data_IF_048530174911
#
_entry.id   IF_048530174911
#
_cell.length_a   1.000
_cell.length_b   1.000
_cell.length_c   1.000
_cell.angle_alpha   90.00
_cell.angle_beta   90.00
_cell.angle_gamma   90.00
#
_symmetry.space_group_name_H-M   'P 1'
#
loop_
_entity.id
_entity.type
_entity.pdbx_description
1 polymer ?
#
# COMPACT_ATOMS: atom_id res chain seq x y z
N UNK A 1 -11.79 25.33 9.83
CA UNK A 1 -12.01 23.63 10.50
C UNK A 1 -12.73 23.60 9.07
N UNK A 2 -11.39 21.85 8.93
CA UNK A 2 -11.97 21.07 7.63
C UNK A 2 -13.27 20.39 8.26
N UNK A 3 -14.39 20.50 7.13
CA UNK A 3 -15.53 20.00 7.81
C UNK A 3 -16.13 18.61 7.99
N UNK A 4 -14.71 17.78 7.41
CA UNK A 4 -14.45 16.36 7.42
C UNK A 4 -14.15 15.87 9.15
N UNK A 5 -13.43 16.79 9.63
CA UNK A 5 -12.92 16.49 10.77
C UNK A 5 -13.65 15.62 11.83
N UNK A 6 -15.12 16.16 12.28
CA UNK A 6 -16.13 15.85 12.90
C UNK A 6 -16.64 14.59 12.60
N UNK A 7 -17.03 14.46 11.17
CA UNK A 7 -17.49 13.77 10.40
C UNK A 7 -16.77 12.09 10.14
N UNK A 8 -15.29 12.26 10.97
CA UNK A 8 -14.67 11.02 10.88
C UNK A 8 -14.30 10.48 12.45
N UNK A 9 -15.04 11.14 13.14
CA UNK A 9 -15.17 10.67 14.37
C UNK A 9 -16.71 10.19 14.68
N UNK A 10 -17.63 10.31 13.78
CA UNK A 10 -18.86 9.78 13.97
C UNK A 10 -19.12 9.07 12.66
N UNK A 11 -17.82 8.17 12.13
CA UNK A 11 -17.95 7.62 10.89
C UNK A 11 -18.69 6.42 11.38
N UNK A 12 -18.12 5.75 12.56
CA UNK A 12 -19.18 4.63 12.42
C UNK A 12 -21.18 4.31 13.14
N UNK A 13 -21.08 5.48 12.92
CA UNK A 13 -22.53 5.74 12.96
C UNK A 13 -22.88 6.84 11.56
N UNK A 14 -22.40 6.97 10.80
CA UNK A 14 -22.92 7.10 9.56
C UNK A 14 -23.70 6.38 8.97
N UNK A 15 -24.94 6.15 8.37
CA UNK A 15 -25.58 5.64 7.98
C UNK A 15 -26.19 5.54 6.36
N UNK A 16 -25.83 6.83 5.62
CA UNK A 16 -25.24 7.89 4.44
C UNK A 16 -24.56 6.48 3.86
N UNK A 17 -24.38 5.51 2.76
CA UNK A 17 -23.33 5.11 2.36
C UNK A 17 -22.20 5.97 0.98
N UNK A 18 -22.88 7.19 0.44
CA UNK A 18 -22.27 8.22 -0.03
C UNK A 18 -21.42 8.94 0.86
N UNK A 19 -22.27 9.74 1.98
CA UNK A 19 -21.30 10.22 3.03
C UNK A 19 -20.34 9.49 3.79
N UNK A 20 -20.40 8.35 3.85
CA UNK A 20 -19.27 7.38 4.45
C UNK A 20 -18.40 7.35 3.38
N UNK A 21 -18.76 6.67 2.05
CA UNK A 21 -17.46 7.02 1.64
C UNK A 21 -16.61 8.28 0.96
N UNK A 22 -16.96 9.42 1.07
CA UNK A 22 -16.74 10.74 0.76
C UNK A 22 -16.07 11.11 2.24
N UNK A 23 -16.31 10.30 3.38
CA UNK A 23 -15.05 10.56 4.82
C UNK A 23 -14.28 9.62 4.73
N UNK A 24 -14.40 8.39 3.76
CA UNK A 24 -13.10 7.58 4.10
C UNK A 24 -11.93 8.12 2.81
N UNK A 25 -12.79 8.59 1.81
CA UNK A 25 -11.61 8.91 1.24
C UNK A 25 -11.06 10.25 1.74
N UNK A 26 -11.74 11.11 2.37
CA UNK A 26 -11.16 12.28 3.34
C UNK A 26 -9.60 11.86 3.83
N UNK A 27 -10.40 10.61 5.40
CA UNK A 27 -9.21 10.37 5.91
C UNK A 27 -8.19 9.45 4.99
N UNK A 28 -8.04 9.14 4.05
CA UNK A 28 -7.28 8.52 3.22
C UNK A 28 -6.24 9.48 2.98
N UNK A 29 -6.70 10.72 2.23
CA UNK A 29 -5.65 12.17 2.01
C UNK A 29 -5.23 12.31 2.86
N UNK A 30 -5.81 12.73 4.12
CA UNK A 30 -5.74 13.55 5.59
C UNK A 30 -4.42 12.84 6.18
N UNK A 31 -4.32 11.04 5.95
CA UNK A 31 -3.42 10.63 6.66
C UNK A 31 -2.19 11.03 5.69
N UNK A 32 -2.38 10.94 4.37
CA UNK A 32 -1.00 11.43 3.77
C UNK A 32 -0.18 12.30 4.32
N UNK A 33 -1.24 13.48 4.21
CA UNK A 33 -0.72 14.77 4.47
C UNK A 33 0.18 14.82 6.13
N UNK A 34 -0.54 14.05 7.11
CA UNK A 34 0.42 13.78 8.56
C UNK A 34 1.57 13.12 8.16
N UNK A 35 1.78 12.20 7.44
CA UNK A 35 3.05 11.19 7.02
C UNK A 35 3.71 12.30 6.19
N UNK A 36 3.58 13.27 5.30
CA UNK A 36 4.01 13.97 4.85
C UNK A 36 4.69 14.92 6.07
N UNK A 37 3.89 15.70 6.84
CA UNK A 37 4.62 16.35 8.01
C UNK A 37 5.79 15.76 8.44
N UNK A 38 5.22 14.33 9.42
CA UNK A 38 6.31 13.65 10.01
C UNK A 38 7.55 13.61 9.02
N UNK A 39 7.69 13.31 7.83
CA UNK A 39 8.92 13.71 7.13
C UNK A 39 9.76 14.95 7.21
N UNK A 40 8.83 15.75 7.07
CA UNK A 40 9.51 17.26 6.90
C UNK A 40 10.41 17.53 8.68
N UNK A 41 9.89 16.85 9.51
CA UNK A 41 10.55 17.13 10.88
C UNK A 41 11.73 17.85 11.20
N UNK A 42 12.91 17.54 10.80
CA UNK A 42 14.02 18.34 11.06
C UNK A 42 13.88 19.99 10.87
N UNK A 43 13.09 20.11 11.03
CA UNK A 43 12.10 22.11 10.95
C UNK A 43 11.74 22.95 12.09
N UNK A 44 10.70 21.64 12.96
CA UNK A 44 10.08 22.43 13.89
C UNK A 44 10.81 21.95 14.92
N UNK A 45 11.87 23.03 15.71
CA UNK A 45 12.47 22.86 16.86
C UNK A 45 11.02 22.65 18.24
N UNK A 46 11.02 21.65 18.86
CA UNK A 46 10.65 21.76 20.50
C UNK A 46 10.61 22.18 21.15
N UNK A 47 9.33 24.27 20.62
CA UNK A 47 8.94 25.13 21.12
C UNK A 47 7.49 24.84 21.19
N UNK A 48 6.95 24.08 20.01
CA UNK A 48 5.40 23.78 20.21
C UNK A 48 4.68 22.97 20.80
N UNK A 49 5.81 22.42 21.43
CA UNK A 49 4.71 21.16 21.70
C UNK A 49 4.05 21.40 23.43
N UNK A 50 3.66 22.24 23.59
CA UNK A 50 2.56 22.74 24.96
C UNK A 50 1.57 23.03 24.76
N UNK A 51 0.88 23.46 23.83
CA UNK A 51 -0.44 23.93 23.29
C UNK A 51 -1.02 23.30 22.30
N UNK A 52 -1.21 22.24 22.43
CA UNK A 52 -2.68 21.24 21.59
C UNK A 52 -2.32 19.74 21.58
N UNK A 53 -2.69 19.36 22.84
CA UNK A 53 -2.32 17.93 23.18
C UNK A 53 -3.69 16.88 23.55
N UNK A 54 -4.93 17.46 23.69
CA UNK A 54 -6.30 17.34 23.63
C UNK A 54 -7.29 16.43 22.46
N UNK A 55 -6.76 17.09 21.44
CA UNK A 55 -7.53 17.09 20.37
C UNK A 55 -7.23 16.06 18.55
N UNK A 56 -5.75 15.77 19.10
CA UNK A 56 -5.47 15.74 17.47
C UNK A 56 -6.21 14.15 16.94
N UNK A 57 -6.65 14.38 15.88
CA UNK A 57 -7.08 12.86 15.64
C UNK A 57 -5.74 12.36 14.90
N UNK A 58 -6.05 10.82 15.29
CA UNK A 58 -5.28 9.84 14.78
C UNK A 58 -5.44 9.42 13.52
N UNK A 59 -4.91 10.20 12.36
CA UNK A 59 -5.53 9.32 11.27
C UNK A 59 -5.06 8.05 10.97
N UNK A 60 -4.00 7.30 11.99
CA UNK A 60 -3.70 5.63 11.51
C UNK A 60 -4.98 5.02 11.86
N UNK A 61 -5.28 5.55 13.16
CA UNK A 61 -6.46 4.43 13.82
C UNK A 61 -8.20 5.01 13.57
N UNK A 62 -8.06 5.77 12.54
CA UNK A 62 -9.13 6.09 11.88
C UNK A 62 -9.04 5.46 10.25
N UNK A 63 -7.99 5.50 9.98
CA UNK A 63 -7.59 4.79 8.57
C UNK A 63 -7.68 2.90 8.88
N UNK A 64 -7.31 2.98 10.14
CA UNK A 64 -7.29 1.10 10.25
C UNK A 64 -9.18 0.53 10.27
N UNK A 65 -10.04 1.56 11.02
CA UNK A 65 -11.65 1.19 11.46
C UNK A 65 -12.48 1.23 10.40
N UNK A 66 -11.59 2.61 9.10
CA UNK A 66 -12.38 2.48 7.40
C UNK A 66 -11.85 1.13 6.85
N UNK A 67 -10.53 0.68 7.08
CA UNK A 67 -10.43 -0.68 6.36
C UNK A 67 -10.90 -1.66 7.01
N UNK A 68 -11.59 -2.44 8.07
CA UNK A 68 -12.23 -2.77 8.91
C UNK A 68 -13.62 -2.48 8.32
N UNK A 69 -14.28 -1.74 8.31
CA UNK A 69 -15.58 -1.13 7.32
C UNK A 69 -15.58 -1.98 5.45
N UNK A 70 -14.30 -1.30 5.09
CA UNK A 70 -15.04 -1.61 4.07
C UNK A 70 -14.49 -3.42 4.23
N UNK A 71 -14.00 -3.77 4.42
CA UNK A 71 -13.79 -5.41 4.40
C UNK A 71 -14.89 -6.02 5.11
N UNK A 72 -15.66 -5.64 6.14
CA UNK A 72 -16.76 -6.08 6.21
C UNK A 72 -17.67 -6.32 5.00
N UNK A 73 -17.96 -4.82 4.11
CA UNK A 73 -19.03 -4.92 3.19
C UNK A 73 -18.01 -4.59 1.93
N UNK A 74 -17.47 -5.40 1.07
CA UNK A 74 -16.79 -4.48 -0.32
C UNK A 74 -18.26 -4.49 -0.87
N UNK A 75 -17.93 -3.59 -1.65
CA UNK A 75 -18.97 -3.11 -2.39
C UNK A 75 -18.01 -3.13 -4.12
N UNK A 76 -18.56 -4.06 -5.13
CA UNK A 76 -17.98 -3.65 -6.29
C UNK A 76 -17.49 -2.15 -6.65
N UNK A 77 -16.85 -1.85 -7.21
CA UNK A 77 -16.76 -0.56 -8.24
C UNK A 77 -16.97 0.85 -7.64
N UNK A 78 -16.54 0.77 -6.05
CA UNK A 78 -17.37 2.17 -5.19
C UNK A 78 -16.30 2.96 -5.08
N UNK A 79 -16.02 4.35 -4.63
CA UNK A 79 -15.05 4.97 -4.25
C UNK A 79 -14.31 4.27 -2.66
N UNK A 80 -15.23 3.50 -1.97
CA UNK A 80 -14.85 3.29 -0.59
C UNK A 80 -13.76 2.04 -1.01
N UNK A 81 -13.09 1.25 -2.36
CA UNK A 81 -12.79 0.12 -3.05
C UNK A 81 -11.68 1.14 -3.19
N UNK A 82 -11.81 1.89 -4.24
CA UNK A 82 -10.56 2.73 -4.85
C UNK A 82 -10.09 3.86 -3.16
N UNK A 83 -10.48 3.80 -2.40
CA UNK A 83 -9.86 4.69 -1.05
C UNK A 83 -9.01 3.58 -0.87
N UNK A 84 -9.69 2.15 0.13
CA UNK A 84 -9.08 1.03 0.21
C UNK A 84 -7.57 0.44 -0.48
N UNK A 85 -7.37 0.88 -1.52
CA UNK A 85 -6.87 0.75 -2.70
C UNK A 85 -5.04 1.62 -2.59
N UNK A 86 -5.91 3.15 -2.58
CA UNK A 86 -4.50 3.74 -1.97
C UNK A 86 -4.12 3.27 -0.43
N UNK A 87 -5.01 3.22 0.40
CA UNK A 87 -4.43 3.06 1.75
C UNK A 87 -3.54 1.91 1.89
N UNK A 88 -3.84 0.71 1.19
CA UNK A 88 -2.91 -0.35 1.29
C UNK A 88 -1.56 -0.23 0.39
N UNK A 89 -1.21 1.17 -0.36
CA UNK A 89 -0.11 1.04 -1.04
C UNK A 89 0.59 2.09 -0.19
N UNK A 90 -0.23 3.26 0.35
CA UNK A 90 0.30 4.21 1.38
C UNK A 90 0.89 3.11 2.43
N UNK A 91 0.53 2.36 3.34
CA UNK A 91 0.96 1.74 4.40
C UNK A 91 1.81 1.05 3.59
N UNK A 92 2.11 0.24 2.34
CA UNK A 92 3.48 -0.34 1.97
C UNK A 92 4.55 0.40 1.60
N UNK A 93 4.56 1.58 0.83
CA UNK A 93 5.27 2.60 0.77
C UNK A 93 6.04 3.28 2.16
N UNK A 94 4.80 3.49 3.25
CA UNK A 94 5.31 3.73 4.63
C UNK A 94 6.25 2.61 5.47
N UNK A 95 5.93 1.52 5.61
CA UNK A 95 6.50 0.30 5.62
C UNK A 95 8.01 -0.05 5.33
N UNK A 96 8.25 0.40 3.89
CA UNK A 96 8.89 0.18 2.74
C UNK A 96 10.42 1.43 3.34
N UNK A 97 9.63 2.20 3.35
CA UNK A 97 10.30 3.73 3.92
C UNK A 97 10.57 3.97 5.15
N UNK A 98 9.92 3.36 6.34
CA UNK A 98 10.59 3.67 7.52
C UNK A 98 10.61 2.30 8.47
N UNK A 99 11.18 1.15 7.78
CA UNK A 99 11.10 -0.21 8.28
C UNK A 99 10.57 -0.29 8.95
N UNK A 100 9.07 -0.31 8.97
CA UNK A 100 8.35 -0.91 10.40
C UNK A 100 7.35 -1.99 9.36
N UNK A 101 7.09 -2.44 10.89
CA UNK A 101 5.39 -3.27 10.18
C UNK A 101 4.84 -3.06 9.94
N UNK A 102 3.99 -3.45 8.29
CA UNK A 102 2.51 -2.81 8.14
C UNK A 102 1.52 -3.06 9.28
N UNK A 103 0.60 -2.43 9.56
CA UNK A 103 -0.35 -2.58 10.89
C UNK A 103 -1.28 -3.22 10.07
N UNK A 104 -1.70 -3.45 8.25
CA UNK A 104 -2.36 -4.30 7.94
C UNK A 104 -1.99 -5.11 7.34
N UNK A 105 -3.65 -6.20 7.45
CA UNK A 105 -2.97 -7.84 7.07
C UNK A 105 -3.38 -7.72 5.43
N UNK A 106 -2.34 -8.32 4.74
CA UNK A 106 -2.59 -8.63 3.90
C UNK A 106 -3.26 -10.23 2.88
N UNK A 107 -4.44 -10.27 3.85
CA UNK A 107 -4.74 -11.70 3.18
C UNK A 107 -5.49 -11.70 1.82
N UNK A 108 -4.83 -11.87 1.02
CA UNK A 108 -5.15 -12.27 -0.02
C UNK A 108 -7.22 -13.16 -0.32
N UNK A 109 -7.60 -13.72 0.35
CA UNK A 109 -8.56 -14.55 0.46
C UNK A 109 -10.02 -13.77 0.85
N UNK A 110 -9.56 -12.26 1.14
CA UNK A 110 -10.36 -11.39 1.53
C UNK A 110 -10.82 -10.55 0.81
N UNK A 111 -9.93 -10.49 -0.91
CA UNK A 111 -10.47 -10.16 -2.48
C UNK A 111 -10.00 -10.85 -3.50
N UNK A 112 -11.48 -11.59 -3.50
CA UNK A 112 -10.99 -12.76 -4.33
C UNK A 112 -11.05 -12.38 -6.06
N UNK A 113 -12.03 -11.52 -5.92
CA UNK A 113 -12.01 -10.48 -7.21
C UNK A 113 -11.29 -9.36 -7.68
N UNK A 114 -9.99 -9.09 -7.03
CA UNK A 114 -9.05 -8.40 -7.36
C UNK A 114 -8.40 -8.56 -8.67
N UNK A 115 -7.75 -7.76 -9.53
CA UNK A 115 -7.01 -7.66 -9.99
C UNK A 115 -6.01 -7.99 -9.95
N UNK A 116 -4.90 -8.35 -11.44
CA UNK A 116 -3.67 -9.31 -11.05
C UNK A 116 -3.02 -8.17 -10.56
N UNK A 117 -3.04 -6.46 -11.15
CA UNK A 117 -2.41 -5.55 -10.35
C UNK A 117 -2.15 -5.75 -8.98
N UNK A 118 -3.72 -5.74 -8.66
CA UNK A 118 -3.97 -5.45 -7.30
C UNK A 118 -3.13 -6.43 -6.23
N UNK A 119 -3.14 -7.91 -6.83
CA UNK A 119 -2.84 -9.11 -6.08
C UNK A 119 -1.14 -8.76 -6.27
N UNK A 120 -0.72 -8.42 -6.87
CA UNK A 120 0.97 -7.89 -7.19
C UNK A 120 1.16 -6.73 -5.76
N UNK A 121 0.52 -5.79 -6.03
CA UNK A 121 0.44 -4.92 -4.66
C UNK A 121 0.01 -5.46 -3.42
N UNK A 122 -0.68 -6.87 -3.11
CA UNK A 122 -1.17 -7.15 -2.16
C UNK A 122 0.07 -8.21 -1.28
N UNK A 123 0.78 -8.68 -2.72
CA UNK A 123 2.13 -9.24 -2.30
C UNK A 123 2.97 -8.87 -2.04
N UNK A 124 3.28 -7.45 -2.20
CA UNK A 124 4.14 -6.68 -1.53
C UNK A 124 4.53 -6.65 -0.04
N UNK A 125 2.67 -6.10 0.44
CA UNK A 125 2.20 -5.82 1.46
C UNK A 125 2.74 -7.38 2.20
N UNK A 126 2.72 -8.57 1.86
CA UNK A 126 2.80 -9.69 2.44
C UNK A 126 4.53 -9.82 2.97
N UNK A 127 5.31 -9.58 2.23
CA UNK A 127 6.13 -9.47 1.57
C UNK A 127 7.18 -8.48 2.48
N UNK A 128 6.77 -7.18 2.95
CA UNK A 128 7.29 -6.27 4.19
C UNK A 128 6.29 -6.24 5.26
N UNK A 129 5.84 -7.44 5.44
CA UNK A 129 5.15 -7.90 7.06
C UNK A 129 6.25 -9.03 7.26
N UNK A 130 6.84 -9.71 6.03
CA UNK A 130 7.88 -11.03 6.41
C UNK A 130 8.97 -10.25 7.02
N UNK A 131 9.52 -9.19 6.02
CA UNK A 131 10.79 -8.77 6.08
C UNK A 131 10.98 -7.67 7.49
N UNK A 132 9.83 -6.95 7.59
CA UNK A 132 10.26 -6.29 9.06
C UNK A 132 9.56 -7.32 10.17
N UNK A 133 8.85 -8.49 10.24
CA UNK A 133 8.25 -8.77 11.05
C UNK A 133 9.16 -10.04 11.26
N UNK A 134 8.13 -11.09 12.27
CA UNK A 134 8.76 -12.43 11.91
C UNK A 134 9.36 -13.18 10.65
N UNK A 135 10.99 -12.76 10.28
CA UNK A 135 11.60 -13.42 9.27
C UNK A 135 11.77 -15.01 9.15
N UNK A 136 10.38 -15.66 9.29
CA UNK A 136 11.02 -17.04 8.79
C UNK A 136 10.98 -17.61 7.77
N UNK A 137 12.36 -18.95 7.70
CA UNK A 137 12.08 -19.54 6.75
C UNK A 137 10.90 -20.02 5.71
N UNK A 138 10.30 -20.38 6.83
CA UNK A 138 8.92 -21.28 5.75
C UNK A 138 7.70 -19.93 5.20
N UNK A 139 7.54 -19.15 5.78
CA UNK A 139 7.46 -18.06 5.29
C UNK A 139 7.68 -16.97 4.39
N UNK A 140 8.84 -17.18 3.57
CA UNK A 140 10.08 -16.89 3.11
C UNK A 140 9.32 -17.72 1.35
N UNK A 141 9.66 -19.06 2.20
CA UNK A 141 9.47 -20.05 0.79
C UNK A 141 8.35 -20.17 0.21
N UNK A 142 6.92 -19.80 1.54
CA UNK A 142 5.57 -19.49 0.95
C UNK A 142 5.42 -18.41 -0.68
N UNK A 143 5.60 -17.10 0.21
CA UNK A 143 6.16 -16.07 -0.12
C UNK A 143 7.19 -16.27 -1.79
N UNK A 144 7.85 -16.94 -2.03
CA UNK A 144 9.07 -17.35 -3.48
C UNK A 144 7.97 -18.34 -4.37
N UNK A 145 7.16 -19.01 -3.58
CA UNK A 145 5.88 -19.64 -4.30
C UNK A 145 4.86 -19.16 -4.62
N UNK A 146 4.40 -18.03 -3.97
CA UNK A 146 3.38 -17.46 -4.33
C UNK A 146 3.79 -15.97 -5.55
N UNK A 147 5.01 -15.56 -5.17
CA UNK A 147 5.82 -15.28 -6.56
C UNK A 147 5.61 -15.54 -7.97
N UNK A 148 6.09 -16.88 -7.65
CA UNK A 148 5.72 -18.02 -8.75
C UNK A 148 4.55 -18.28 -9.47
N UNK A 149 3.47 -18.24 -8.78
CA UNK A 149 2.07 -18.51 -8.71
C UNK A 149 1.60 -16.96 -9.54
N UNK A 150 2.05 -15.55 -8.85
CA UNK A 150 1.78 -14.68 -9.65
C UNK A 150 2.42 -14.46 -10.95
N UNK A 151 3.68 -14.65 -11.45
CA UNK A 151 4.16 -14.55 -12.44
C UNK A 151 3.37 -15.04 -13.69
N UNK A 152 2.80 -16.72 -13.23
CA UNK A 152 1.86 -17.52 -14.28
C UNK A 152 0.84 -17.00 -14.23
N UNK A 153 0.19 -16.13 -13.33
CA UNK A 153 -1.38 -15.76 -13.61
C UNK A 153 -1.64 -13.92 -14.39
N UNK A 154 -0.58 -13.67 -14.53
CA UNK A 154 -0.13 -12.16 -15.01
C UNK A 154 -0.11 -12.03 -16.09
N UNK A 155 0.97 -13.38 -17.06
CA UNK A 155 1.11 -13.81 -18.56
C UNK A 155 -0.08 -13.56 -19.27
N UNK A 156 -0.01 -13.00 -19.76
CA UNK A 156 -1.31 -12.52 -20.82
C UNK A 156 -2.23 -11.09 -20.34
N UNK A 157 -2.30 -11.17 -19.24
CA UNK A 157 -3.18 -9.54 -18.66
C UNK A 157 -2.26 -8.92 -17.82
N UNK A 158 -1.01 -8.86 -18.05
CA UNK A 158 -0.05 -7.53 -17.91
C UNK A 158 1.10 -7.53 -18.76
N UNK A 159 0.60 -7.18 -19.96
CA UNK A 159 1.79 -7.46 -20.82
C UNK A 159 2.47 -5.78 -21.54
N UNK A 160 3.65 -5.43 -21.11
CA UNK A 160 4.25 -4.35 -21.88
C UNK A 160 3.55 -3.93 -23.34
N UNK A 161 3.56 -2.63 -23.77
CA UNK A 161 3.50 -2.35 -25.36
C UNK A 161 4.63 -2.24 -25.70
N UNK A 162 5.79 -1.88 -25.05
CA UNK A 162 7.06 -1.90 -24.97
C UNK A 162 8.32 -2.22 -24.31
N UNK A 163 9.23 -2.78 -24.83
CA UNK A 163 10.17 -3.37 -24.18
C UNK A 163 11.51 -3.35 -24.77
N UNK A 164 12.20 -2.26 -24.26
CA UNK A 164 14.09 -1.63 -24.56
C UNK A 164 14.79 -2.55 -23.78
N UNK A 165 15.72 -3.43 -23.97
CA UNK A 165 16.63 -3.72 -23.16
C UNK A 165 17.68 -2.56 -22.42
N UNK A 166 18.24 -2.44 -21.66
CA UNK A 166 19.30 -1.26 -21.08
C UNK A 166 20.70 -1.46 -22.79
N UNK A 167 21.34 -0.32 -23.31
CA UNK A 167 21.90 -0.52 -23.86
C UNK A 167 23.02 0.64 -23.30
N UNK A 168 23.50 0.03 -23.04
CA UNK A 168 24.93 0.58 -22.12
C UNK A 168 25.98 1.61 -23.32
N UNK A 169 26.31 1.02 -24.45
CA UNK A 169 26.70 1.78 -25.36
C UNK A 169 25.90 3.12 -25.84
N UNK A 170 24.73 2.91 -25.83
CA UNK A 170 23.49 4.70 -25.83
C UNK A 170 23.71 5.13 -24.87
N UNK A 171 24.47 5.04 -23.68
CA UNK A 171 24.22 5.72 -22.30
C UNK A 171 22.86 5.28 -21.63
N UNK A 172 21.98 3.55 -22.33
CA UNK A 172 20.60 3.39 -21.57
C UNK A 172 21.07 2.87 -20.08
N UNK A 173 21.08 2.96 -19.38
CA UNK A 173 21.96 2.13 -17.86
C UNK A 173 20.53 0.95 -17.68
N UNK A 174 19.49 1.53 -17.99
CA UNK A 174 18.24 0.78 -17.42
C UNK A 174 17.18 0.68 -18.58
N UNK A 175 16.16 -0.80 -18.43
CA UNK A 175 15.44 -0.93 -19.48
C UNK A 175 14.44 -0.31 -19.26
N UNK A 176 13.73 0.24 -21.06
CA UNK A 176 12.46 1.13 -20.79
C UNK A 176 11.51 0.08 -20.91
N UNK A 177 10.32 0.15 -20.15
CA UNK A 177 9.38 -0.66 -19.98
C UNK A 177 8.13 0.22 -20.43
N UNK A 178 7.29 -0.28 -21.08
CA UNK A 178 5.55 0.98 -21.38
C UNK A 178 4.82 -0.06 -20.97
N UNK A 179 3.61 0.34 -20.32
CA UNK A 179 2.36 -0.36 -20.13
C UNK A 179 1.63 0.49 -20.82
N UNK A 180 0.56 -0.42 -21.33
CA UNK A 180 -0.83 0.14 -21.88
C UNK A 180 -1.64 1.07 -20.48
N UNK A 181 -1.86 0.57 -19.44
CA UNK A 181 -2.26 1.33 -18.52
C UNK A 181 -1.44 1.69 -17.36
N UNK A 182 -1.50 2.95 -16.60
CA UNK A 182 -0.64 3.36 -15.60
C UNK A 182 -0.24 2.08 -14.48
N UNK A 183 -1.81 1.54 -13.58
CA UNK A 183 -2.11 0.62 -12.78
C UNK A 183 -1.07 -0.67 -13.24
N UNK A 184 -0.76 -0.48 -14.32
CA UNK A 184 0.09 -2.25 -14.58
C UNK A 184 1.58 -1.58 -14.81
N UNK A 185 1.80 -0.64 -14.76
CA UNK A 185 3.57 0.55 -14.47
C UNK A 185 3.70 0.48 -12.82
N UNK A 186 2.29 0.40 -11.86
CA UNK A 186 2.67 0.49 -11.06
C UNK A 186 2.57 -0.69 -10.13
N UNK A 187 1.86 -1.48 -10.54
CA UNK A 187 2.00 -3.19 -10.07
C UNK A 187 3.32 -4.05 -10.11
N UNK A 188 3.88 -3.65 -11.45
CA UNK A 188 5.03 -3.89 -12.23
C UNK A 188 6.64 -3.58 -11.43
N UNK A 189 6.43 -2.16 -10.97
CA UNK A 189 7.45 -1.81 -10.59
C UNK A 189 7.58 -2.42 -8.75
N UNK A 190 6.22 -2.44 -7.65
CA UNK A 190 5.85 -2.72 -6.71
C UNK A 190 6.18 -4.15 -6.98
N UNK A 191 5.93 -5.12 -7.65
CA UNK A 191 6.16 -6.62 -7.50
C UNK A 191 7.53 -6.56 -7.71
N UNK A 192 8.57 -5.99 -8.69
CA UNK A 192 9.63 -6.27 -8.78
C UNK A 192 10.39 -5.75 -7.43
N UNK A 193 10.00 -4.49 -6.74
CA UNK A 193 10.45 -4.42 -5.60
C UNK A 193 10.42 -5.55 -4.38
N UNK A 194 9.58 -5.91 -4.28
CA UNK A 194 9.41 -7.12 -3.69
C UNK A 194 9.97 -8.75 -3.98
N UNK A 195 10.40 -9.14 -5.25
CA UNK A 195 11.28 -9.71 -5.83
C UNK A 195 12.47 -9.41 -5.11
N UNK A 196 13.10 -7.96 -5.17
CA UNK A 196 14.55 -8.02 -4.93
C UNK A 196 14.55 -8.28 -3.29
N UNK A 197 13.90 -7.50 -2.80
CA UNK A 197 13.40 -7.92 -1.27
C UNK A 197 14.05 -9.62 -0.79
N UNK A 198 13.18 -10.13 -1.62
CA UNK A 198 12.80 -11.70 -0.99
C UNK A 198 14.11 -12.13 -1.69
N UNK A 199 14.99 -11.56 -2.92
CA UNK A 199 16.62 -12.04 -3.32
C UNK A 199 17.32 -11.92 -2.69
N UNK A 200 17.16 -10.31 -2.16
CA UNK A 200 18.27 -10.06 -1.34
C UNK A 200 18.49 -10.78 0.07
N UNK A 201 17.42 -10.91 0.77
CA UNK A 201 17.17 -11.42 1.95
C UNK A 201 16.62 -12.94 2.45
N UNK A 202 17.13 -13.76 0.63
CA UNK A 202 17.25 -15.34 0.68
C UNK A 202 18.25 -16.17 1.96
N UNK A 203 17.39 -16.71 2.94
CA UNK A 203 17.91 -16.84 3.86
C UNK A 203 18.92 -18.49 3.36
N UNK A 204 18.58 -18.70 2.65
CA UNK A 204 19.29 -20.30 2.35
C UNK A 204 21.09 -19.47 1.88
N UNK A 205 21.01 -18.31 1.84
CA UNK A 205 22.47 -17.85 0.71
C UNK A 205 23.73 -17.76 2.27
N UNK A 206 22.96 -17.84 4.04
CA UNK A 206 24.03 -17.89 5.31
C UNK A 206 24.51 -19.28 5.19
#
# INVERSE_FOLDING_TARGET
>A
MLKCIPGLAEFPNIQDPTHQENIMAAAVILRQYEEMEEETGEGRGRMEAEYDDDERVNFLAVTQRIIDSVIASPLDHSLATAAYWIVIRQEIYYALTRETVPHLRFDSDRWPNASIANNMIMFVGKVAQWRWGQKSLDEWTRLKLDEQKLIRESLGKMEPILELKADRAKGQIFPTVWYSFDVHATAAQHFQLAQMILTAENPQLE
#
